data_IF_567036272424
#
_entry.id   IF_567036272424
#
_cell.length_a   1.000
_cell.length_b   1.000
_cell.length_c   1.000
_cell.angle_alpha   90.00
_cell.angle_beta   90.00
_cell.angle_gamma   90.00
#
_symmetry.space_group_name_H-M   'P 1'
#
loop_
_entity.id
_entity.type
_entity.pdbx_description
1 polymer ?
#
# COMPACT_ATOMS: atom_id res chain seq x y z
N UNK A 1 -30.96 -38.03 -14.25
CA UNK A 1 -29.84 -37.58 -13.12
C UNK A 1 -28.57 -38.13 -13.45
N UNK A 2 -27.80 -39.21 -14.01
CA UNK A 2 -26.59 -39.09 -14.30
C UNK A 2 -25.55 -38.39 -15.01
N UNK A 3 -26.37 -38.41 -16.36
CA UNK A 3 -25.98 -37.25 -17.56
C UNK A 3 -25.36 -35.93 -16.76
N UNK A 4 -25.67 -35.25 -15.97
CA UNK A 4 -25.18 -34.07 -15.12
C UNK A 4 -24.25 -34.30 -14.50
N UNK A 5 -23.73 -35.37 -13.90
CA UNK A 5 -22.84 -35.85 -13.03
C UNK A 5 -21.67 -36.01 -13.53
N UNK A 6 -21.63 -36.37 -14.56
CA UNK A 6 -20.46 -36.96 -15.93
C UNK A 6 -20.23 -35.43 -16.77
N UNK A 7 -20.92 -34.47 -16.94
CA UNK A 7 -20.73 -33.46 -17.86
C UNK A 7 -19.93 -32.46 -16.34
N UNK A 8 -20.49 -32.81 -14.74
CA UNK A 8 -19.37 -31.74 -14.10
C UNK A 8 -18.23 -32.47 -13.98
N UNK A 9 -17.55 -34.04 -13.40
CA UNK A 9 -16.90 -34.43 -13.81
C UNK A 9 -15.99 -34.52 -14.46
N UNK A 10 -16.49 -34.18 -16.05
CA UNK A 10 -15.53 -33.81 -17.79
C UNK A 10 -15.25 -32.53 -17.12
N UNK A 11 -15.96 -31.86 -16.90
CA UNK A 11 -15.76 -29.78 -16.73
C UNK A 11 -14.68 -29.91 -16.02
N UNK A 12 -14.45 -30.64 -14.77
CA UNK A 12 -13.90 -30.52 -13.69
C UNK A 12 -12.50 -31.23 -14.33
N UNK A 13 -12.33 -32.18 -14.86
CA UNK A 13 -11.42 -32.99 -15.87
C UNK A 13 -10.77 -32.09 -16.54
N UNK A 14 -11.48 -31.15 -17.36
CA UNK A 14 -10.83 -30.21 -18.61
C UNK A 14 -10.43 -29.04 -17.77
N UNK A 15 -10.86 -28.72 -16.39
CA UNK A 15 -10.37 -27.56 -16.08
C UNK A 15 -9.33 -28.12 -15.18
N UNK A 16 -9.32 -29.00 -14.70
CA UNK A 16 -7.58 -29.45 -14.76
C UNK A 16 -6.27 -29.77 -15.53
N UNK A 17 -6.74 -30.27 -16.95
CA UNK A 17 -6.07 -30.42 -17.97
C UNK A 17 -5.72 -28.72 -18.24
N UNK A 18 -6.15 -28.04 -18.26
CA UNK A 18 -6.30 -26.66 -18.51
C UNK A 18 -5.44 -25.52 -17.55
N UNK A 19 -5.67 -26.32 -16.10
CA UNK A 19 -5.13 -25.56 -15.45
C UNK A 19 -3.49 -26.40 -15.00
N UNK A 20 -3.46 -27.71 -15.31
CA UNK A 20 -1.97 -28.28 -15.66
C UNK A 20 -1.43 -27.43 -17.36
N UNK A 21 -1.91 -27.39 -18.34
CA UNK A 21 -1.39 -26.58 -19.18
C UNK A 21 -1.32 -25.22 -19.53
N UNK A 22 -1.81 -23.99 -18.30
CA UNK A 22 -1.59 -23.00 -18.12
C UNK A 22 -0.63 -22.86 -16.82
N UNK A 23 -0.50 -23.78 -16.10
CA UNK A 23 0.95 -24.02 -15.62
C UNK A 23 2.24 -24.48 -16.96
N UNK A 24 1.96 -23.32 -17.64
CA UNK A 24 3.26 -23.39 -18.35
C UNK A 24 4.35 -23.06 -17.62
N UNK A 25 5.31 -24.10 -17.40
CA UNK A 25 6.68 -23.88 -16.84
C UNK A 25 7.39 -23.82 -17.46
N UNK A 26 7.52 -22.15 -16.81
CA UNK A 26 8.61 -21.49 -17.90
C UNK A 26 10.00 -21.95 -17.82
N UNK A 27 10.38 -23.07 -18.78
CA UNK A 27 11.73 -23.50 -18.91
C UNK A 27 12.67 -22.33 -19.53
N UNK A 28 13.42 -21.93 -18.22
CA UNK A 28 14.03 -21.53 -18.97
C UNK A 28 14.89 -21.20 -19.67
N UNK A 29 15.27 -20.71 -21.16
CA UNK A 29 15.90 -21.57 -21.98
C UNK A 29 17.01 -21.41 -22.01
N UNK A 30 17.86 -20.58 -21.49
CA UNK A 30 19.14 -20.82 -20.84
C UNK A 30 19.49 -21.91 -19.43
N UNK A 31 20.06 -21.83 -19.12
CA UNK A 31 20.40 -22.56 -17.54
C UNK A 31 21.36 -20.93 -16.81
N UNK A 32 20.60 -21.40 -15.19
CA UNK A 32 20.95 -20.23 -14.66
C UNK A 32 22.16 -19.31 -14.17
N UNK A 33 22.15 -18.69 -14.93
CA UNK A 33 23.33 -17.52 -14.94
C UNK A 33 23.99 -16.96 -16.07
N UNK A 34 23.56 -18.17 -17.58
CA UNK A 34 23.40 -17.47 -19.14
C UNK A 34 22.75 -16.25 -19.58
N UNK A 35 22.98 -16.40 -20.58
CA UNK A 35 22.20 -15.15 -21.78
C UNK A 35 21.87 -16.11 -22.98
N UNK A 36 20.85 -15.96 -23.63
CA UNK A 36 20.48 -16.76 -24.84
C UNK A 36 21.25 -15.43 -26.04
N UNK A 37 22.18 -15.96 -26.84
CA UNK A 37 22.36 -15.07 -27.99
C UNK A 37 21.26 -14.83 -29.08
N UNK A 38 21.84 -13.84 -30.04
CA UNK A 38 20.97 -14.18 -30.97
C UNK A 38 20.62 -15.43 -32.06
N UNK A 39 21.77 -15.89 -31.91
CA UNK A 39 21.39 -17.25 -32.87
C UNK A 39 20.72 -18.25 -32.08
N UNK A 40 20.35 -17.94 -30.58
CA UNK A 40 19.93 -18.56 -29.58
C UNK A 40 20.52 -19.57 -28.70
N UNK A 41 21.89 -19.40 -28.84
CA UNK A 41 23.25 -20.12 -28.54
C UNK A 41 22.65 -19.64 -26.62
N UNK A 42 23.08 -20.57 -25.82
CA UNK A 42 22.93 -20.07 -24.34
C UNK A 42 24.92 -20.31 -24.05
N UNK A 43 24.94 -18.65 -23.76
CA UNK A 43 26.12 -17.74 -23.07
C UNK A 43 27.08 -17.37 -21.51
N UNK A 44 27.51 -17.72 -21.22
CA UNK A 44 27.98 -16.96 -20.32
C UNK A 44 28.17 -15.90 -19.92
N UNK A 45 27.03 -15.23 -18.69
CA UNK A 45 27.62 -13.71 -18.53
C UNK A 45 28.88 -13.47 -18.18
N UNK A 46 29.54 -12.01 -18.54
CA UNK A 46 30.98 -11.52 -17.88
C UNK A 46 30.40 -11.02 -16.41
N UNK A 47 31.58 -11.08 -15.63
CA UNK A 47 31.49 -10.81 -13.83
C UNK A 47 31.34 -9.57 -13.65
N UNK A 48 31.69 -9.42 -12.43
CA UNK A 48 31.48 -8.23 -12.05
C UNK A 48 32.76 -7.24 -12.58
N UNK A 49 33.41 -6.07 -12.80
CA UNK A 49 34.39 -5.96 -13.31
C UNK A 49 34.52 -5.64 -14.92
N UNK A 50 33.64 -6.33 -15.18
CA UNK A 50 33.93 -6.72 -16.91
C UNK A 50 32.39 -6.67 -18.17
N UNK A 51 32.99 -6.04 -19.12
CA UNK A 51 31.89 -5.81 -20.24
C UNK A 51 31.66 -6.99 -20.92
N UNK A 52 30.71 -6.94 -21.86
CA UNK A 52 31.09 -7.60 -23.15
C UNK A 52 31.71 -7.48 -24.23
N UNK A 53 32.53 -8.17 -24.81
CA UNK A 53 33.08 -7.84 -26.52
C UNK A 53 32.62 -8.17 -27.58
N UNK A 54 32.07 -9.60 -27.39
CA UNK A 54 31.67 -10.48 -28.60
C UNK A 54 30.64 -11.17 -27.79
N UNK A 55 29.78 -12.10 -28.35
CA UNK A 55 28.64 -12.48 -28.05
C UNK A 55 29.27 -14.38 -27.83
N UNK A 56 28.87 -15.12 -27.38
CA UNK A 56 29.93 -16.79 -27.65
C UNK A 56 29.58 -17.11 -29.29
N UNK A 57 29.92 -18.04 -29.77
CA UNK A 57 29.91 -18.82 -30.74
C UNK A 57 29.21 -20.24 -31.14
N UNK A 58 29.36 -20.85 -29.76
CA UNK A 58 28.84 -22.07 -29.62
C UNK A 58 28.78 -22.13 -28.24
N UNK A 59 27.66 -23.32 -28.23
CA UNK A 59 26.91 -23.42 -26.69
C UNK A 59 28.21 -23.64 -25.93
N UNK A 60 27.88 -23.72 -24.58
CA UNK A 60 29.10 -23.17 -23.26
C UNK A 60 30.16 -23.03 -23.08
N UNK A 61 30.74 -22.31 -24.28
CA UNK A 61 31.68 -21.16 -24.54
C UNK A 61 31.28 -20.37 -23.72
N UNK A 62 32.47 -19.65 -23.41
CA UNK A 62 33.08 -18.48 -22.62
C UNK A 62 32.27 -16.84 -23.22
N UNK A 63 31.89 -16.26 -23.12
CA UNK A 63 31.64 -15.12 -24.11
C UNK A 63 32.92 -14.01 -23.84
N UNK A 64 33.29 -13.47 -24.40
CA UNK A 64 34.75 -12.52 -24.94
C UNK A 64 34.81 -11.60 -23.91
N UNK A 65 35.35 -11.54 -22.85
CA UNK A 65 34.91 -10.44 -21.68
C UNK A 65 36.35 -9.30 -21.42
N UNK A 66 36.01 -8.12 -21.32
CA UNK A 66 37.12 -6.70 -21.13
C UNK A 66 37.02 -6.42 -20.09
N UNK A 67 38.19 -6.12 -19.16
CA UNK A 67 37.75 -4.71 -17.80
C UNK A 67 37.10 -3.89 -18.10
N UNK A 68 36.34 -3.38 -17.08
CA UNK A 68 35.63 -1.94 -17.81
C UNK A 68 36.86 -0.75 -17.45
N UNK A 69 37.30 0.00 -18.31
CA UNK A 69 37.83 1.14 -18.89
C UNK A 69 37.48 2.20 -17.84
N UNK A 70 38.71 2.67 -16.97
CA UNK A 70 38.71 4.17 -16.14
C UNK A 70 37.83 4.69 -16.04
N UNK A 71 36.91 5.29 -15.00
CA UNK A 71 35.78 6.10 -14.95
C UNK A 71 34.83 4.94 -15.52
N UNK A 72 34.64 4.03 -15.64
CA UNK A 72 33.06 3.53 -15.85
C UNK A 72 33.60 1.85 -14.95
N UNK A 73 32.08 0.92 -14.35
CA UNK A 73 32.29 0.00 -13.71
C UNK A 73 31.32 -0.56 -13.70
N UNK A 74 30.97 -1.75 -13.28
CA UNK A 74 29.98 -2.77 -13.74
C UNK A 74 29.81 -3.72 -12.44
N UNK A 75 29.15 -3.72 -11.46
CA UNK A 75 29.32 -4.51 -10.09
C UNK A 75 28.50 -5.59 -10.00
N UNK A 76 27.32 -6.13 -11.34
CA UNK A 76 27.12 -7.62 -11.31
C UNK A 76 27.48 -8.61 -12.62
N UNK A 77 26.69 -9.65 -12.61
CA UNK A 77 26.99 -10.49 -13.80
C UNK A 77 26.11 -9.51 -15.02
N UNK A 78 26.58 -9.66 -16.17
CA UNK A 78 26.23 -8.63 -17.13
C UNK A 78 26.45 -9.16 -18.92
N UNK A 79 25.85 -9.42 -19.24
CA UNK A 79 25.80 -9.27 -20.85
C UNK A 79 26.03 -7.92 -21.46
N UNK A 80 26.54 -6.92 -21.08
CA UNK A 80 26.41 -5.20 -21.46
C UNK A 80 27.81 -5.17 -22.81
N UNK A 81 27.62 -4.84 -23.54
CA UNK A 81 29.16 -4.11 -23.89
C UNK A 81 29.01 -3.09 -23.98
N UNK A 82 28.82 -1.79 -22.82
CA UNK A 82 29.09 -1.13 -22.33
C UNK A 82 29.18 -1.08 -20.61
N UNK A 83 30.41 -0.69 -20.00
CA UNK A 83 30.07 -0.51 -18.70
C UNK A 83 29.21 0.95 -18.49
N UNK A 84 28.72 0.88 -17.04
CA UNK A 84 28.53 2.18 -16.12
C UNK A 84 29.10 3.23 -16.48
N UNK A 85 29.20 4.52 -16.06
CA UNK A 85 29.90 5.77 -15.93
C UNK A 85 29.68 5.33 -14.17
N UNK A 86 30.98 6.29 -14.04
CA UNK A 86 31.40 6.58 -12.49
C UNK A 86 30.10 7.65 -11.95
N UNK A 87 29.96 7.45 -10.75
CA UNK A 87 28.99 8.58 -9.88
C UNK A 87 30.14 9.81 -9.93
N UNK A 88 30.35 11.22 -10.46
CA UNK A 88 31.02 12.17 -9.34
C UNK A 88 30.24 12.82 -7.92
N UNK A 89 30.62 12.37 -7.18
CA UNK A 89 30.37 13.31 -6.41
C UNK A 89 30.07 14.91 -6.37
N UNK A 90 29.41 15.71 -5.59
CA UNK A 90 29.35 17.12 -6.10
C UNK A 90 29.78 17.70 -4.76
N UNK A 91 30.74 18.69 -4.71
CA UNK A 91 31.20 19.28 -3.68
C UNK A 91 30.59 20.80 -3.59
N UNK A 92 29.25 20.89 -4.79
CA UNK A 92 28.48 21.95 -4.18
C UNK A 92 27.30 21.32 -3.75
N UNK A 93 27.07 19.85 -3.66
CA UNK A 93 26.06 19.54 -2.87
C UNK A 93 26.56 18.77 -1.34
N UNK A 94 27.86 19.52 -0.92
CA UNK A 94 28.44 18.83 0.27
C UNK A 94 29.06 17.47 0.26
N UNK A 95 29.12 17.16 -1.11
CA UNK A 95 29.46 15.05 -1.38
C UNK A 95 30.73 15.28 -1.08
N UNK A 96 31.81 14.48 -0.82
CA UNK A 96 32.59 13.99 -0.62
C UNK A 96 33.30 12.20 -1.23
N UNK A 97 34.15 11.95 -1.79
CA UNK A 97 34.36 10.65 -2.72
C UNK A 97 35.14 10.30 -1.04
N UNK A 98 34.08 8.95 -0.53
CA UNK A 98 34.22 7.85 0.14
C UNK A 98 34.56 6.64 0.15
N UNK A 99 34.87 5.96 -1.19
CA UNK A 99 35.07 5.01 -1.70
C UNK A 99 35.70 5.48 -3.49
N UNK A 100 36.71 5.22 -3.78
CA UNK A 100 36.81 5.68 -5.14
C UNK A 100 36.76 4.59 -6.03
N UNK A 101 36.01 4.91 -7.79
CA UNK A 101 35.06 3.63 -8.42
C UNK A 101 36.44 2.95 -8.90
N UNK A 102 36.00 1.47 -9.45
CA UNK A 102 36.75 0.68 -9.52
C UNK A 102 36.15 -0.39 -10.68
N UNK A 103 36.52 -0.86 -11.33
CA UNK A 103 36.08 -2.00 -12.60
C UNK A 103 34.72 -2.07 -11.63
N UNK A 104 34.60 -3.35 -10.77
CA UNK A 104 33.38 -3.67 -10.21
C UNK A 104 32.68 -3.20 -8.85
N UNK A 105 32.78 -1.44 -9.00
CA UNK A 105 32.43 -0.92 -8.04
C UNK A 105 32.43 0.10 -8.00
N UNK A 106 31.04 1.37 -8.60
CA UNK A 106 30.87 2.94 -8.37
C UNK A 106 31.53 3.53 -7.47
N UNK A 107 32.06 4.88 -7.81
CA UNK A 107 32.24 5.66 -6.62
C UNK A 107 30.76 5.86 -5.55
N UNK A 108 31.30 5.84 -4.52
CA UNK A 108 30.79 6.12 -3.26
C UNK A 108 31.02 7.15 -2.61
N UNK A 109 29.76 7.99 -2.39
CA UNK A 109 29.57 9.43 -2.23
C UNK A 109 28.55 9.49 -0.83
N UNK A 110 29.50 10.42 0.31
CA UNK A 110 28.96 10.77 1.43
C UNK A 110 29.19 12.08 1.76
N UNK A 111 28.73 12.28 2.93
CA UNK A 111 28.82 13.73 3.01
C UNK A 111 29.87 14.24 3.58
N UNK A 112 30.74 15.54 3.45
CA UNK A 112 31.39 16.25 4.37
C UNK A 112 31.33 16.15 5.81
N UNK A 113 32.80 15.91 6.52
CA UNK A 113 32.82 16.00 7.94
C UNK A 113 31.98 17.50 8.49
N UNK A 114 30.88 17.56 9.19
CA UNK A 114 30.33 18.53 9.48
C UNK A 114 28.65 18.67 8.76
N UNK A 115 28.32 18.00 8.40
CA UNK A 115 27.36 17.84 7.14
C UNK A 115 26.96 15.77 7.58
N UNK A 116 25.47 15.98 7.54
CA UNK A 116 24.81 14.73 7.41
C UNK A 116 23.98 14.50 6.58
N UNK A 117 23.80 12.85 5.98
CA UNK A 117 22.70 12.67 5.46
C UNK A 117 21.06 12.81 5.53
N UNK A 118 20.45 14.19 4.96
CA UNK A 118 19.63 13.81 4.94
C UNK A 118 18.25 13.58 3.34
N UNK A 119 17.36 12.61 4.04
CA UNK A 119 16.57 11.37 2.77
C UNK A 119 15.47 11.99 2.50
N UNK A 120 15.60 12.74 1.13
CA UNK A 120 14.11 13.51 0.27
C UNK A 120 13.43 12.18 0.20
N UNK A 121 13.82 11.33 -0.61
CA UNK A 121 12.97 9.64 -1.04
C UNK A 121 14.16 8.97 -0.40
N UNK A 122 13.56 7.16 -1.35
CA UNK A 122 14.52 6.36 -1.41
C UNK A 122 16.15 6.52 -2.33
N UNK A 123 15.47 7.49 -2.83
CA UNK A 123 16.94 7.59 -4.08
C UNK A 123 17.74 9.01 -3.85
N UNK A 124 16.43 10.09 -3.15
CA UNK A 124 17.60 11.88 -3.80
C UNK A 124 17.87 11.51 -1.53
N UNK A 125 19.26 11.76 -1.49
CA UNK A 125 19.73 12.02 -0.54
C UNK A 125 20.73 13.78 -1.12
N UNK A 126 20.18 14.47 0.30
CA UNK A 126 21.43 15.64 0.58
C UNK A 126 22.23 15.77 1.56
N UNK A 127 22.68 16.89 1.77
CA UNK A 127 23.62 16.65 2.83
C UNK A 127 23.81 17.81 3.30
N UNK A 128 23.05 18.10 4.34
CA UNK A 128 22.86 19.29 5.16
C UNK A 128 23.75 19.29 6.17
N UNK A 129 23.94 20.35 6.73
CA UNK A 129 24.70 20.82 7.79
C UNK A 129 24.81 20.67 8.93
N UNK A 130 25.26 20.03 10.29
CA UNK A 130 25.08 19.44 11.03
C UNK A 130 24.38 20.30 12.10
N UNK A 131 23.30 20.46 12.84
CA UNK A 131 22.99 21.31 13.98
C UNK A 131 23.81 21.40 14.90
N UNK A 132 23.91 22.83 15.61
CA UNK A 132 24.47 23.32 16.91
C UNK A 132 23.34 23.35 18.04
N UNK A 133 23.57 22.73 19.49
CA UNK A 133 22.74 23.03 19.93
C UNK A 133 23.13 24.53 20.76
N UNK A 134 21.90 24.90 21.27
CA UNK A 134 21.62 26.52 21.50
C UNK A 134 22.42 26.10 22.95
N UNK A 135 22.65 27.67 24.19
CA UNK A 135 23.29 28.19 24.84
C UNK A 135 22.55 27.56 25.83
N UNK A 136 21.18 27.23 26.17
CA UNK A 136 20.49 26.38 26.87
C UNK A 136 20.68 25.08 26.79
N UNK A 137 21.06 24.01 25.57
CA UNK A 137 20.93 22.74 25.42
C UNK A 137 22.19 22.28 25.50
N UNK A 138 22.39 20.81 25.56
CA UNK A 138 23.78 20.28 26.07
C UNK A 138 23.58 19.24 24.48
N UNK A 139 24.90 19.07 24.16
CA UNK A 139 25.10 17.83 23.13
C UNK A 139 24.98 16.71 23.68
N UNK A 140 23.81 15.36 23.21
CA UNK A 140 23.31 14.42 23.85
C UNK A 140 24.03 13.08 22.80
N UNK A 141 23.93 13.44 21.71
CA UNK A 141 24.38 12.42 20.66
C UNK A 141 25.25 13.85 19.41
N UNK A 142 25.97 13.23 19.21
CA UNK A 142 26.99 13.95 18.28
C UNK A 142 26.84 13.41 17.01
N UNK A 143 26.98 14.80 15.99
CA UNK A 143 26.22 14.54 14.45
C UNK A 143 27.42 13.70 13.93
N UNK A 144 26.73 12.88 12.98
CA UNK A 144 27.59 11.75 12.17
C UNK A 144 27.05 12.25 10.35
N UNK A 145 28.04 10.96 9.72
CA UNK A 145 27.66 11.99 8.31
C UNK A 145 26.22 11.10 7.92
N UNK A 146 25.74 10.21 8.91
CA UNK A 146 24.84 9.70 8.76
C UNK A 146 23.22 9.87 9.35
N UNK A 147 23.42 10.81 10.23
CA UNK A 147 22.61 11.41 11.41
C UNK A 147 22.99 12.99 11.90
N UNK A 148 22.21 14.07 12.31
CA UNK A 148 22.32 15.14 12.71
C UNK A 148 22.79 15.16 14.35
N UNK A 149 22.90 15.99 14.84
CA UNK A 149 23.43 16.22 16.09
C UNK A 149 21.92 16.37 16.97
N UNK A 150 21.89 15.70 18.40
CA UNK A 150 20.60 15.42 19.10
C UNK A 150 21.25 16.66 20.10
N UNK A 151 20.49 17.48 20.46
CA UNK A 151 19.81 18.56 21.50
C UNK A 151 19.06 17.86 22.47
N UNK A 152 20.03 17.77 24.18
CA UNK A 152 19.31 17.95 25.20
C UNK A 152 19.04 18.96 26.19
N UNK A 153 18.19 19.34 26.62
CA UNK A 153 18.50 20.52 27.59
C UNK A 153 19.36 20.51 28.64
N UNK A 154 20.03 21.72 28.95
CA UNK A 154 21.02 21.04 30.22
C UNK A 154 20.17 20.93 31.31
N UNK A 155 20.81 20.42 33.02
CA UNK A 155 20.13 20.15 33.64
C UNK A 155 19.12 21.21 34.41
N UNK A 156 18.11 20.88 35.44
CA UNK A 156 17.32 22.46 35.90
C UNK A 156 16.92 22.99 34.34
N UNK A 157 16.69 22.75 33.22
CA UNK A 157 16.03 22.95 31.78
C UNK A 157 14.79 21.83 31.48
N UNK A 158 13.97 22.11 30.78
CA UNK A 158 12.95 20.83 30.12
C UNK A 158 12.55 21.48 29.16
N UNK A 159 11.87 20.89 28.14
CA UNK A 159 11.98 20.91 26.69
C UNK A 159 10.36 21.55 26.19
N UNK A 160 10.05 22.80 26.39
CA UNK A 160 8.79 23.61 26.48
C UNK A 160 8.57 23.86 24.75
N UNK A 161 7.61 23.62 23.82
CA UNK A 161 7.92 24.15 22.27
C UNK A 161 8.94 23.88 22.00
N UNK A 162 9.95 23.65 21.97
CA UNK A 162 11.05 23.25 21.25
C UNK A 162 12.01 24.12 21.98
N UNK A 163 11.88 25.18 22.93
CA UNK A 163 13.14 25.91 23.76
C UNK A 163 12.82 24.95 25.06
N UNK A 164 14.07 25.32 25.51
CA UNK A 164 14.54 25.03 27.03
C UNK A 164 14.02 25.66 27.87
N UNK A 165 13.20 25.75 28.60
CA UNK A 165 12.76 26.56 29.82
C UNK A 165 13.21 25.87 31.12
N UNK A 166 13.84 27.13 32.48
CA UNK A 166 14.21 26.63 33.10
C UNK A 166 12.96 26.13 34.62
N UNK A 167 13.50 25.16 34.89
CA UNK A 167 12.65 24.24 36.15
C UNK A 167 12.39 25.69 37.68
N UNK A 168 10.94 25.90 37.51
CA UNK A 168 10.64 26.41 38.53
C UNK A 168 9.84 25.72 39.11
N UNK A 169 8.92 24.97 38.83
CA UNK A 169 8.20 24.28 39.59
C UNK A 169 8.40 22.67 39.44
N UNK A 170 8.00 22.08 40.04
CA UNK A 170 7.76 20.39 40.30
C UNK A 170 6.44 20.32 38.75
N UNK A 171 6.72 20.42 38.16
CA UNK A 171 5.65 19.73 36.64
C UNK A 171 6.41 18.58 36.02
N UNK A 172 5.50 17.84 35.65
CA UNK A 172 5.77 16.47 34.73
C UNK A 172 7.06 16.58 34.00
N UNK A 173 7.29 17.88 33.51
CA UNK A 173 8.57 17.64 32.48
C UNK A 173 10.01 17.67 33.58
N UNK A 174 9.95 18.27 34.94
CA UNK A 174 10.95 18.86 35.75
C UNK A 174 11.05 17.58 37.33
N UNK A 175 10.26 16.78 37.25
CA UNK A 175 10.07 15.82 38.26
C UNK A 175 11.34 15.38 38.71
N UNK A 176 12.54 15.09 37.52
CA UNK A 176 13.52 14.21 37.65
C UNK A 176 14.46 15.29 38.63
N UNK A 177 14.34 16.82 38.50
CA UNK A 177 15.42 17.78 38.95
C UNK A 177 14.42 18.53 39.89
N UNK A 178 13.09 17.75 40.71
CA UNK A 178 13.11 18.26 41.95
C UNK A 178 13.21 17.07 42.79
N UNK A 179 14.26 17.34 44.38
CA UNK A 179 14.48 16.64 45.05
C UNK A 179 13.16 16.44 46.04
N UNK A 180 11.79 15.76 45.49
CA UNK A 180 11.00 15.11 46.71
C UNK A 180 11.75 14.61 47.74
N UNK A 181 11.82 14.90 48.88
CA UNK A 181 12.07 13.55 50.08
C UNK A 181 11.31 12.78 50.30
N UNK A 182 11.18 11.91 49.59
CA UNK A 182 10.10 10.93 49.73
C UNK A 182 11.29 9.69 50.74
N UNK A 183 10.65 9.61 51.72
CA UNK A 183 10.75 8.58 52.80
C UNK A 183 10.76 7.75 52.15
N UNK A 184 11.78 6.63 52.44
CA UNK A 184 12.11 5.34 52.15
C UNK A 184 11.09 4.16 53.43
N UNK A 185 10.03 4.20 52.18
CA UNK A 185 9.38 2.65 52.48
C UNK A 185 9.83 1.85 51.46
N UNK A 186 10.08 0.77 51.31
CA UNK A 186 10.26 -0.18 50.12
C UNK A 186 9.30 -1.35 49.77
N UNK A 187 9.09 -1.09 48.33
CA UNK A 187 8.07 -3.03 48.28
C UNK A 187 8.56 -3.12 46.91
N UNK A 188 8.36 -4.21 46.62
CA UNK A 188 8.80 -5.47 45.60
C UNK A 188 9.33 -5.21 43.84
N UNK A 189 10.13 -5.60 43.45
CA UNK A 189 10.38 -5.91 42.25
C UNK A 189 9.00 -7.15 41.93
N UNK A 190 8.06 -6.84 40.73
CA UNK A 190 7.47 -7.84 40.17
C UNK A 190 8.59 -8.39 39.01
N UNK A 191 8.70 -9.97 38.68
CA UNK A 191 9.48 -10.50 37.41
C UNK A 191 9.13 -10.64 36.69
N UNK A 192 9.70 -11.13 35.43
CA UNK A 192 9.46 -10.89 33.62
C UNK A 192 8.60 -12.01 33.71
N UNK A 193 7.16 -11.96 33.23
CA UNK A 193 6.36 -12.33 32.88
C UNK A 193 6.53 -13.48 31.80
N UNK A 194 5.79 -14.71 31.73
CA UNK A 194 6.09 -15.54 30.12
C UNK A 194 5.33 -15.53 28.99
N UNK A 195 6.11 -15.81 27.95
CA UNK A 195 5.65 -15.22 26.97
C UNK A 195 4.86 -16.79 26.00
N UNK A 196 4.07 -17.12 26.91
CA UNK A 196 3.24 -18.27 26.48
C UNK A 196 1.66 -18.24 25.73
N UNK A 197 1.37 -16.88 26.03
CA UNK A 197 -0.14 -16.38 25.57
C UNK A 197 -0.22 -16.55 24.11
N UNK A 198 0.60 -16.59 23.50
CA UNK A 198 0.31 -16.51 22.31
C UNK A 198 0.32 -17.66 21.08
N UNK A 199 0.76 -18.54 21.80
CA UNK A 199 0.65 -20.07 20.96
C UNK A 199 -0.28 -20.83 21.22
N UNK A 200 -1.01 -20.91 22.48
CA UNK A 200 -2.09 -21.24 22.73
C UNK A 200 -3.15 -20.83 22.27
N UNK A 201 -3.52 -19.13 21.84
CA UNK A 201 -4.11 -19.13 20.87
C UNK A 201 -4.35 -18.91 19.77
N UNK A 202 -2.77 -19.42 19.26
CA UNK A 202 -2.96 -20.11 17.58
C UNK A 202 -3.48 -21.43 16.98
N UNK A 203 -2.92 -21.95 18.46
CA UNK A 203 -3.30 -23.90 18.36
C UNK A 203 -5.24 -23.59 18.98
N UNK A 204 -5.71 -22.93 19.49
CA UNK A 204 -7.03 -22.61 19.55
C UNK A 204 -7.29 -22.87 18.78
N UNK A 205 -7.53 -22.03 17.54
CA UNK A 205 -7.90 -21.07 16.43
C UNK A 205 -7.56 -21.99 15.51
N UNK A 206 -6.74 -23.07 15.14
CA UNK A 206 -6.39 -24.42 14.35
C UNK A 206 -7.35 -25.11 14.56
N UNK A 207 -7.42 -24.84 15.71
CA UNK A 207 -8.69 -26.66 15.95
C UNK A 207 -10.02 -26.17 15.32
N UNK A 208 -10.62 -24.60 16.06
CA UNK A 208 -11.66 -24.56 15.55
C UNK A 208 -11.99 -24.16 13.88
N UNK A 209 -10.73 -23.97 13.34
CA UNK A 209 -11.30 -24.01 11.68
C UNK A 209 -11.10 -25.73 11.34
N UNK A 210 -10.27 -26.45 11.99
CA UNK A 210 -10.74 -27.84 11.22
C UNK A 210 -11.76 -28.51 11.77
N UNK A 211 -12.41 -27.96 12.54
CA UNK A 211 -14.09 -28.73 13.67
C UNK A 211 -15.20 -28.34 11.96
N UNK A 212 -14.92 -26.94 11.62
CA UNK A 212 -15.53 -26.01 11.03
C UNK A 212 -15.77 -26.81 10.02
N UNK A 213 -14.78 -26.89 9.20
CA UNK A 213 -14.65 -27.69 8.03
C UNK A 213 -14.68 -29.12 8.05
N UNK A 214 -14.59 -29.79 8.60
CA UNK A 214 -15.24 -31.12 9.20
C UNK A 214 -16.98 -31.32 9.39
N UNK A 215 -17.48 -30.38 10.15
CA UNK A 215 -18.54 -29.97 10.01
C UNK A 215 -19.55 -30.02 8.45
N UNK A 216 -18.43 -28.90 7.65
CA UNK A 216 -19.45 -28.58 6.83
C UNK A 216 -19.23 -29.58 5.68
N UNK A 217 -18.35 -30.55 5.97
CA UNK A 217 -18.21 -32.09 4.81
C UNK A 217 -19.34 -32.54 5.41
N UNK A 218 -19.56 -33.03 6.35
CA UNK A 218 -20.55 -33.56 6.85
C UNK A 218 -21.81 -33.12 6.87
N UNK A 219 -22.05 -31.87 6.88
CA UNK A 219 -23.27 -31.07 6.47
C UNK A 219 -23.36 -31.16 4.97
N UNK A 220 -22.65 -31.28 3.80
CA UNK A 220 -22.84 -31.64 2.61
C UNK A 220 -23.00 -32.97 1.96
N UNK A 221 -22.34 -33.74 2.36
CA UNK A 221 -22.32 -35.23 2.41
C UNK A 221 -23.49 -35.52 3.27
N UNK A 222 -24.26 -35.23 4.21
CA UNK A 222 -25.21 -35.05 4.83
C UNK A 222 -26.72 -34.79 3.84
N UNK A 223 -26.52 -33.38 3.36
CA UNK A 223 -27.25 -32.77 2.10
C UNK A 223 -26.95 -33.76 1.25
N UNK A 224 -25.99 -34.15 0.47
CA UNK A 224 -25.99 -35.05 -0.41
C UNK A 224 -27.23 -36.75 -0.66
N UNK A 225 -26.20 -37.27 0.66
CA UNK A 225 -27.24 -38.40 1.12
C UNK A 225 -28.34 -38.20 1.03
N UNK A 226 -29.18 -37.21 1.76
CA UNK A 226 -30.32 -36.81 2.06
C UNK A 226 -31.37 -36.57 0.72
N UNK A 227 -30.59 -35.82 -0.21
CA UNK A 227 -31.06 -35.64 -1.43
C UNK A 227 -30.86 -36.82 -1.96
N UNK A 228 -30.43 -37.82 -2.12
CA UNK A 228 -30.04 -38.94 -2.52
C UNK A 228 -31.50 -39.86 -2.49
N UNK A 229 -31.52 -40.29 -1.00
CA UNK A 229 -32.68 -41.35 -0.05
C UNK A 229 -34.27 -40.77 -0.77
N UNK A 230 -34.30 -38.95 -0.80
CA UNK A 230 -35.44 -38.78 -1.20
C UNK A 230 -35.62 -38.71 -2.68
N UNK A 231 -34.61 -39.44 -3.45
CA UNK A 231 -34.74 -39.71 -4.92
C UNK A 231 -34.59 -41.26 -5.28
N UNK A 232 -35.29 -41.94 -4.25
CA UNK A 232 -35.25 -43.36 -4.39
C UNK A 232 -36.53 -44.49 -3.55
N UNK A 233 -37.47 -43.42 -3.64
CA UNK A 233 -38.94 -44.58 -3.57
C UNK A 233 -39.59 -44.26 -5.43
N UNK A 234 -39.68 -45.35 -5.95
CA UNK A 234 -40.95 -45.51 -6.73
C UNK A 234 -42.64 -45.57 -6.24
N UNK A 235 -43.06 -45.27 -7.25
CA UNK A 235 -44.78 -45.32 -7.07
C UNK A 235 -45.28 -46.59 -7.19
N UNK A 236 -46.74 -47.13 -6.21
CA UNK A 236 -47.20 -47.87 -6.82
C UNK A 236 -49.00 -47.73 -6.46
N UNK A 237 -49.71 -47.80 -7.84
CA UNK A 237 -50.87 -48.01 -7.62
C UNK A 237 -52.15 -47.73 -6.31
N UNK A 238 -53.41 -47.68 -6.90
CA UNK A 238 -54.14 -47.34 -8.51
C UNK A 238 -55.24 -46.12 -7.60
N UNK A 239 -56.53 -45.85 -8.25
CA UNK A 239 -56.87 -46.47 -9.48
C UNK A 239 -57.90 -45.53 -10.63
N UNK A 240 -58.61 -45.80 -10.89
CA UNK A 240 -60.04 -45.27 -11.86
C UNK A 240 -61.29 -45.25 -11.12
N UNK A 241 -62.33 -44.45 -11.77
CA UNK A 241 -63.61 -44.80 -11.16
C UNK A 241 -64.31 -43.72 -10.20
N UNK A 242 -65.14 -42.85 -10.36
CA UNK A 242 -66.33 -43.48 -10.79
C UNK A 242 -67.19 -41.92 -11.25
N UNK A 243 -68.94 -42.07 -11.63
CA UNK A 243 -69.08 -40.59 -12.27
C UNK A 243 -70.15 -39.62 -11.73
N UNK A 244 -70.40 -38.41 -12.03
CA UNK A 244 -71.98 -37.52 -11.93
C UNK A 244 -72.50 -37.16 -10.21
N UNK A 245 -72.42 -35.77 -10.28
CA UNK A 245 -73.33 -35.01 -10.04
C UNK A 245 -72.94 -33.54 -9.57
N UNK A 246 -73.17 -32.37 -10.98
CA UNK A 246 -73.66 -31.35 -10.14
C UNK A 246 -74.30 -30.66 -8.93
N UNK A 247 -73.59 -29.07 -8.59
CA UNK A 247 -74.12 -28.30 -8.72
C UNK A 247 -73.52 -27.27 -8.13
N UNK A 248 -73.76 -25.86 -9.02
CA UNK A 248 -73.14 -24.33 -8.58
C UNK A 248 -71.96 -23.15 -9.60
N UNK A 249 -72.84 -22.72 -10.76
CA UNK A 249 -72.82 -21.95 -10.49
C UNK A 249 -71.78 -20.57 -10.47
N UNK A 250 -70.72 -19.74 -11.04
CA UNK A 250 -71.08 -19.08 -12.97
C UNK A 250 -69.98 -18.21 -13.15
N UNK A 251 -69.02 -18.37 -13.84
CA UNK A 251 -69.15 -17.30 -15.22
C UNK A 251 -69.05 -16.03 -14.74
N UNK A 252 -68.12 -15.32 -15.45
CA UNK A 252 -67.31 -14.61 -16.23
C UNK A 252 -66.62 -13.24 -16.67
N UNK A 253 -65.58 -13.00 -17.18
CA UNK A 253 -65.19 -11.70 -18.21
C UNK A 253 -65.35 -10.24 -18.33
N UNK A 254 -64.99 -9.37 -17.42
CA UNK A 254 -64.66 -8.32 -18.93
C UNK A 254 -63.77 -7.51 -18.07
N UNK A 255 -62.84 -6.80 -19.31
CA UNK A 255 -61.54 -5.66 -19.04
C UNK A 255 -62.28 -4.29 -19.84
N UNK A 256 -61.48 -3.24 -19.38
CA UNK A 256 -60.59 -2.18 -20.08
C UNK A 256 -60.44 -0.81 -19.33
N UNK A 257 -59.62 -0.30 -20.00
CA UNK A 257 -59.51 1.57 -19.59
C UNK A 257 -58.45 2.67 -18.62
N UNK A 258 -57.62 3.13 -19.06
CA UNK A 258 -56.71 4.00 -18.25
C UNK A 258 -57.89 5.15 -18.54
N UNK A 259 -56.84 6.16 -18.75
CA UNK A 259 -54.98 7.06 -18.30
C UNK A 259 -55.48 8.29 -17.13
N UNK A 260 -54.21 8.90 -17.26
CA UNK A 260 -54.09 10.82 -16.97
C UNK A 260 -53.26 10.51 -15.53
N UNK A 261 -52.21 11.52 -15.54
CA UNK A 261 -50.99 12.08 -16.65
C UNK A 261 -50.24 13.36 -15.49
N UNK A 262 -49.16 13.72 -16.39
CA UNK A 262 -48.48 15.49 -16.37
C UNK A 262 -47.68 15.66 -15.33
N UNK A 263 -46.40 16.25 -15.40
CA UNK A 263 -45.43 16.94 -14.65
C UNK A 263 -45.39 18.38 -15.02
N UNK A 264 -45.20 19.48 -14.11
CA UNK A 264 -45.02 20.89 -14.59
C UNK A 264 -44.19 21.67 -13.36
N UNK A 265 -43.61 22.71 -14.40
CA UNK A 265 -42.67 23.65 -13.78
C UNK A 265 -43.06 24.95 -13.96
N UNK A 266 -43.09 25.76 -12.98
CA UNK A 266 -42.88 27.84 -13.15
C UNK A 266 -42.38 28.27 -11.68
N UNK A 267 -41.21 28.84 -11.02
CA UNK A 267 -40.92 30.34 -11.60
C UNK A 267 -41.89 31.68 -11.30
N UNK A 268 -40.90 32.20 -10.56
CA UNK A 268 -41.86 33.47 -10.53
C UNK A 268 -40.46 34.22 -9.16
N UNK A 269 -40.46 35.64 -9.08
CA UNK A 269 -39.53 36.27 -9.14
C UNK A 269 -39.69 37.50 -7.91
N UNK A 270 -39.00 37.78 -7.05
CA UNK A 270 -38.77 39.02 -6.01
C UNK A 270 -39.92 39.99 -5.67
N UNK A 271 -39.59 41.57 -4.91
CA UNK A 271 -38.53 41.61 -3.98
C UNK A 271 -38.38 42.43 -2.76
N UNK A 272 -37.89 42.54 -1.87
CA UNK A 272 -37.43 43.99 -0.50
C UNK A 272 -37.53 42.70 0.42
N UNK A 273 -36.31 42.94 1.33
CA UNK A 273 -36.24 44.30 2.26
C UNK A 273 -36.39 44.36 3.41
N UNK A 274 -35.70 44.57 5.00
CA UNK A 274 -34.43 45.09 5.25
C UNK A 274 -34.20 44.37 6.56
N UNK A 275 -32.85 44.92 6.65
CA UNK A 275 -32.58 45.08 8.16
C UNK A 275 -31.43 43.36 9.28
N UNK A 276 -30.60 43.77 9.05
CA UNK A 276 -29.58 43.38 10.69
C UNK A 276 -30.72 42.20 11.79
N UNK A 277 -29.78 41.42 11.52
CA UNK A 277 -28.90 40.92 13.23
C UNK A 277 -28.44 39.49 13.39
N UNK A 278 -27.26 39.24 13.13
CA UNK A 278 -26.03 38.69 13.90
C UNK A 278 -26.50 36.79 13.99
N UNK A 279 -24.95 36.32 14.04
CA UNK A 279 -24.83 34.86 14.47
C UNK A 279 -25.17 33.93 13.21
N UNK A 280 -24.23 33.61 12.39
CA UNK A 280 -24.01 32.30 11.88
C UNK A 280 -22.51 31.66 12.66
N UNK A 281 -22.06 30.76 12.82
CA UNK A 281 -20.59 30.23 12.77
C UNK A 281 -19.41 29.89 11.65
N UNK A 282 -18.64 30.13 11.76
CA UNK A 282 -17.63 30.20 10.87
C UNK A 282 -17.43 28.86 10.32
N UNK A 283 -17.92 28.14 9.51
CA UNK A 283 -17.94 27.15 8.79
C UNK A 283 -16.98 27.44 7.18
N UNK A 284 -15.64 27.54 7.65
CA UNK A 284 -14.80 27.74 6.09
C UNK A 284 -14.57 26.52 6.17
N UNK A 285 -14.28 25.97 5.04
CA UNK A 285 -14.21 25.00 4.09
C UNK A 285 -12.56 24.92 4.12
N UNK A 286 -11.81 23.54 5.40
CA UNK A 286 -10.25 23.73 4.67
C UNK A 286 -10.02 23.16 3.20
N UNK A 287 -9.57 24.23 2.36
CA UNK A 287 -9.11 23.71 1.27
C UNK A 287 -7.85 23.06 1.49
N UNK A 288 -7.77 21.68 1.07
CA UNK A 288 -7.07 20.93 1.24
C UNK A 288 -6.42 20.51 -0.47
N UNK A 289 -5.18 21.32 -0.53
CA UNK A 289 -4.59 21.35 -2.18
C UNK A 289 -3.47 19.73 -2.18
N UNK A 290 -4.83 19.72 -3.78
CA UNK A 290 -4.63 18.11 -4.17
C UNK A 290 -3.02 17.61 -3.92
N UNK A 291 -1.86 18.61 -4.56
CA UNK A 291 -0.42 18.10 -4.82
C UNK A 291 0.14 18.00 -3.48
N UNK A 292 -0.59 18.75 -2.39
CA UNK A 292 0.45 18.90 -1.14
C UNK A 292 0.23 17.82 -0.19
N UNK A 293 -1.52 16.95 -0.70
CA UNK A 293 -2.37 16.12 0.40
C UNK A 293 -1.24 14.50 -0.47
N UNK A 294 -0.99 14.81 -2.12
CA UNK A 294 -0.64 13.65 -2.64
C UNK A 294 1.42 13.35 -2.07
N UNK A 295 1.64 14.29 -2.24
CA UNK A 295 3.39 14.53 -1.30
C UNK A 295 3.08 13.92 -0.52
N UNK A 296 2.68 14.56 0.58
CA UNK A 296 1.94 13.72 2.18
C UNK A 296 2.18 11.92 1.86
N UNK A 297 0.59 12.02 1.53
CA UNK A 297 0.51 10.59 1.44
C UNK A 297 1.58 9.66 0.55
N UNK A 298 2.99 10.06 -0.30
CA UNK A 298 4.08 9.45 -1.22
C UNK A 298 5.08 9.45 0.28
N UNK A 299 5.29 10.67 0.85
CA UNK A 299 5.94 10.22 2.40
C UNK A 299 6.00 9.28 3.49
N UNK A 300 4.35 9.07 3.99
CA UNK A 300 4.03 8.31 4.48
C UNK A 300 3.91 6.87 4.33
N UNK A 301 3.45 6.85 3.42
CA UNK A 301 3.45 5.56 2.66
C UNK A 301 4.03 4.44 2.13
N UNK A 302 4.75 3.53 1.86
CA UNK A 302 5.75 2.37 1.40
C UNK A 302 5.75 2.47 0.22
N UNK A 303 6.93 2.74 -0.30
CA UNK A 303 6.64 2.48 -2.06
C UNK A 303 5.76 1.12 -2.40
N UNK A 304 6.07 -0.13 -2.23
CA UNK A 304 5.30 -1.08 -2.07
C UNK A 304 4.17 -1.33 -2.32
N UNK A 305 3.73 -0.64 -1.34
CA UNK A 305 2.13 -0.53 -1.06
C UNK A 305 1.14 0.72 -1.45
N UNK A 306 1.92 1.77 -2.37
CA UNK A 306 1.13 3.34 -2.80
C UNK A 306 0.06 2.04 -4.12
N UNK A 307 0.97 0.65 -4.97
CA UNK A 307 0.42 0.18 -5.82
C UNK A 307 -1.11 -0.71 -5.67
N UNK A 308 -1.04 -1.05 -4.31
CA UNK A 308 -1.93 -1.38 -3.22
C UNK A 308 -3.31 -0.20 -3.00
N UNK A 309 -2.74 0.85 -2.50
CA UNK A 309 -3.57 1.92 -2.21
C UNK A 309 -4.10 2.32 -3.44
N UNK A 310 -3.66 3.07 -4.47
CA UNK A 310 -4.57 3.14 -5.22
C UNK A 310 -5.25 2.29 -6.27
N UNK A 311 -5.36 0.85 -5.86
CA UNK A 311 -6.34 -0.31 -6.17
C UNK A 311 -7.28 0.17 -4.96
N UNK A 312 -6.93 -0.23 -3.91
CA UNK A 312 -8.04 0.34 -2.76
C UNK A 312 -9.23 1.47 -2.96
N UNK A 313 -8.23 2.61 -3.35
CA UNK A 313 -8.84 3.59 -3.52
C UNK A 313 -9.76 3.96 -4.76
N UNK A 314 -10.08 2.75 -6.41
CA UNK A 314 -10.51 2.79 -7.16
C UNK A 314 -9.72 2.96 -8.45
N UNK A 315 -8.69 3.19 -8.59
CA UNK A 315 -8.12 3.72 -9.63
C UNK A 315 -7.60 1.72 -10.40
N UNK A 316 -8.31 1.91 -11.50
CA UNK A 316 -8.09 1.19 -12.88
C UNK A 316 -6.66 0.53 -13.36
N UNK A 317 -7.03 -0.66 -12.85
CA UNK A 317 -5.41 -1.22 -13.73
C UNK A 317 -4.65 -0.60 -14.68
N UNK A 318 -5.76 -0.42 -15.68
CA UNK A 318 -5.13 0.24 -17.21
C UNK A 318 -5.00 1.39 -16.95
N UNK A 319 -5.02 2.39 -15.70
CA UNK A 319 -4.43 3.63 -15.05
C UNK A 319 -2.99 3.84 -14.43
N UNK A 320 -3.23 2.36 -13.60
CA UNK A 320 -2.18 1.90 -13.23
C UNK A 320 -0.36 2.33 -13.93
N UNK A 321 -1.57 1.15 -14.99
CA UNK A 321 -0.34 0.86 -16.05
C UNK A 321 0.10 1.50 -17.26
N UNK A 322 -0.64 2.81 -17.33
CA UNK A 322 -0.53 3.91 -18.13
C UNK A 322 0.61 4.83 -17.34
N UNK A 323 -0.03 5.19 -16.02
CA UNK A 323 0.99 5.51 -15.51
C UNK A 323 2.58 5.53 -15.28
N UNK A 324 2.56 4.14 -15.06
CA UNK A 324 3.69 3.51 -15.35
C UNK A 324 4.60 3.63 -16.63
N UNK A 325 3.71 3.11 -17.16
CA UNK A 325 4.77 3.22 -18.79
C UNK A 325 4.97 5.20 -18.90
N UNK A 326 4.21 5.94 -18.78
CA UNK A 326 3.94 7.26 -19.24
C UNK A 326 5.14 8.20 -18.49
N UNK A 327 5.90 7.58 -17.39
CA UNK A 327 6.71 8.29 -15.82
C UNK A 327 7.91 7.30 -15.73
N UNK A 328 8.94 7.77 -16.33
CA UNK A 328 10.15 7.18 -15.78
C UNK A 328 10.58 6.99 -14.32
N UNK A 329 9.97 7.63 -13.26
CA UNK A 329 10.01 7.64 -12.14
C UNK A 329 9.44 7.00 -11.43
N UNK A 330 9.50 5.83 -10.30
CA UNK A 330 8.37 5.54 -9.90
C UNK A 330 7.73 6.42 -8.85
N UNK A 331 8.41 7.58 -8.08
CA UNK A 331 7.61 8.42 -7.35
C UNK A 331 6.72 9.57 -8.28
N UNK A 332 7.13 9.99 -9.74
CA UNK A 332 6.34 10.48 -10.13
C UNK A 332 5.03 9.43 -10.64
N UNK A 333 5.14 8.22 -11.33
CA UNK A 333 4.05 7.25 -11.61
C UNK A 333 3.08 7.09 -10.24
N UNK A 334 3.52 7.23 -8.95
CA UNK A 334 2.83 6.85 -7.99
C UNK A 334 2.32 8.45 -7.81
N UNK A 335 2.82 9.89 -8.11
CA UNK A 335 1.85 10.66 -7.78
C UNK A 335 0.55 11.08 -8.91
N UNK A 336 0.35 10.34 -9.98
CA UNK A 336 -0.12 10.68 -11.68
C UNK A 336 -1.09 9.69 -10.99
N UNK A 337 -1.12 8.46 -10.19
CA UNK A 337 -2.16 7.78 -9.99
C UNK A 337 -2.78 7.91 -8.72
N UNK A 338 -2.37 8.66 -7.96
CA UNK A 338 -3.09 9.19 -6.42
C UNK A 338 -4.23 10.42 -7.16
N UNK A 339 -3.19 11.06 -8.16
CA UNK A 339 -3.61 12.90 -8.55
C UNK A 339 -5.15 12.06 -9.59
N UNK A 340 -4.84 10.98 -10.21
CA UNK A 340 -6.43 10.46 -11.13
C UNK A 340 -7.19 10.20 -10.06
N UNK A 341 -7.22 9.62 -8.79
CA UNK A 341 -8.56 9.41 -7.91
C UNK A 341 -8.92 10.79 -7.28
N UNK A 342 -8.14 11.61 -7.41
CA UNK A 342 -8.39 12.80 -6.21
C UNK A 342 -9.33 13.59 -7.06
N UNK A 343 -8.47 13.38 -8.39
CA UNK A 343 -9.35 14.11 -9.79
C UNK A 343 -11.27 13.66 -9.73
N UNK A 344 -10.87 12.58 -10.04
CA UNK A 344 -12.07 11.35 -9.96
C UNK A 344 -13.67 11.83 -8.63
N UNK A 345 -12.19 12.08 -7.70
CA UNK A 345 -13.30 12.06 -6.66
C UNK A 345 -14.19 13.46 -6.57
N UNK A 346 -12.98 14.30 -6.67
CA UNK A 346 -13.50 15.81 -6.90
C UNK A 346 -14.66 15.78 -7.97
N UNK A 347 -14.84 15.31 -9.43
CA UNK A 347 -15.64 15.22 -10.50
C UNK A 347 -17.36 14.70 -9.69
N UNK A 348 -16.93 13.51 -8.90
CA UNK A 348 -18.40 12.78 -8.58
C UNK A 348 -18.89 13.35 -7.41
N UNK A 349 -18.17 14.56 -6.58
CA UNK A 349 -19.37 15.32 -5.51
C UNK A 349 -19.38 16.68 -6.15
N UNK A 350 -19.41 17.11 -7.78
CA UNK A 350 -20.47 18.10 -7.82
C UNK A 350 -19.09 19.02 -8.43
N UNK A 351 -17.94 19.21 -7.74
CA UNK A 351 -17.22 20.29 -7.51
C UNK A 351 -16.51 20.53 -9.32
N UNK A 352 -16.77 21.73 -9.47
CA UNK A 352 -15.78 22.50 -10.78
C UNK A 352 -14.60 22.30 -10.70
N UNK A 353 -13.65 22.64 -12.02
CA UNK A 353 -12.44 22.33 -12.48
C UNK A 353 -11.15 22.26 -11.61
N UNK A 354 -11.41 22.71 -9.84
CA UNK A 354 -10.19 23.16 -8.69
C UNK A 354 -9.43 21.63 -8.48
N UNK A 355 -8.42 22.70 -7.85
CA UNK A 355 -7.21 21.82 -7.59
C UNK A 355 -7.48 20.89 -5.71
N UNK A 356 -8.72 21.34 -5.57
CA UNK A 356 -9.45 21.20 -3.74
C UNK A 356 -9.54 19.43 -3.52
N UNK A 357 -9.33 19.13 -2.42
CA UNK A 357 -9.92 17.77 -2.05
C UNK A 357 -11.12 18.31 -1.13
N UNK A 358 -12.16 17.65 -1.42
CA UNK A 358 -12.99 17.31 -0.29
C UNK A 358 -12.95 16.48 0.87
N UNK A 359 -13.84 16.86 1.79
CA UNK A 359 -13.41 16.49 3.23
C UNK A 359 -13.90 14.72 2.96
N UNK A 360 -14.75 14.57 2.33
CA UNK A 360 -15.31 13.32 2.45
C UNK A 360 -14.03 12.35 1.48
N UNK A 361 -13.82 13.04 0.72
CA UNK A 361 -11.93 11.91 0.00
C UNK A 361 -11.29 11.90 1.06
N UNK A 362 -10.56 12.94 1.80
CA UNK A 362 -10.06 12.69 2.83
C UNK A 362 -10.25 11.60 4.17
N UNK A 363 -11.37 11.51 4.27
CA UNK A 363 -12.19 10.37 4.92
C UNK A 363 -11.81 8.95 4.51
N UNK A 364 -12.38 8.95 2.97
CA UNK A 364 -12.02 7.41 2.11
C UNK A 364 -10.71 7.43 2.36
N UNK A 365 -9.60 8.34 1.91
CA UNK A 365 -8.33 7.74 2.24
C UNK A 365 -7.68 7.63 3.45
N UNK A 366 -8.45 8.26 4.43
CA UNK A 366 -8.13 7.59 5.83
C UNK A 366 -8.71 6.17 6.32
N UNK A 367 -9.44 6.03 5.58
CA UNK A 367 -10.03 4.43 5.66
C UNK A 367 -9.42 3.50 5.55
N UNK A 368 -8.77 4.03 4.13
CA UNK A 368 -8.46 3.08 3.02
C UNK A 368 -6.72 2.55 3.62
N UNK A 369 -6.19 3.50 4.49
CA UNK A 369 -4.94 3.16 5.02
C UNK A 369 -5.11 2.77 5.90
N UNK A 370 -6.19 2.81 7.26
CA UNK A 370 -6.36 2.01 8.24
C UNK A 370 -6.71 0.57 8.25
N UNK A 371 -7.47 0.43 6.57
CA UNK A 371 -7.55 -1.08 6.14
C UNK A 371 -6.56 -1.64 6.06
N UNK A 372 -5.28 -0.92 4.92
CA UNK A 372 -3.97 -1.21 4.84
C UNK A 372 -3.03 -1.80 5.75
N UNK A 373 -3.23 -1.52 7.12
CA UNK A 373 -2.30 -1.74 8.04
C UNK A 373 -1.65 -0.37 8.28
N UNK A 374 -1.71 0.67 7.59
CA UNK A 374 -1.21 1.88 7.77
C UNK A 374 -1.65 2.83 8.62
N UNK A 375 -2.12 2.60 9.72
CA UNK A 375 -2.77 3.11 10.98
C UNK A 375 -1.96 4.05 11.25
N UNK A 376 -0.56 4.49 11.24
CA UNK A 376 0.57 5.91 11.78
C UNK A 376 0.26 6.66 10.51
N UNK A 377 -0.02 6.23 9.16
CA UNK A 377 -0.15 7.13 7.87
C UNK A 377 -1.02 7.46 7.81
N UNK A 378 -2.22 7.23 8.65
CA UNK A 378 -3.76 7.66 8.82
C UNK A 378 -3.76 8.71 10.12
N UNK A 379 -2.89 8.24 10.71
CA UNK A 379 -3.27 9.46 12.15
C UNK A 379 -2.26 10.73 11.74
N UNK A 380 -0.88 10.65 11.08
CA UNK A 380 -0.36 11.97 10.95
C UNK A 380 -0.82 12.31 9.78
N UNK A 381 -1.91 11.95 8.43
CA UNK A 381 -2.63 12.75 7.46
C UNK A 381 -3.60 13.32 8.45
N UNK A 382 -4.63 12.89 9.19
CA UNK A 382 -5.54 13.21 9.85
C UNK A 382 -5.27 14.08 10.93
N UNK A 383 -3.76 13.88 11.86
CA UNK A 383 -3.17 15.23 12.87
C UNK A 383 -3.13 16.57 11.67
N UNK A 384 -2.51 16.32 10.54
CA UNK A 384 -2.14 17.13 9.20
C UNK A 384 -3.07 18.14 9.23
N UNK A 385 -4.23 17.52 8.32
CA UNK A 385 -5.32 18.12 7.43
C UNK A 385 -7.06 17.76 8.44
N UNK A 386 -7.20 17.62 10.13
CA UNK A 386 -8.30 17.47 10.72
C UNK A 386 -7.67 18.47 11.79
N UNK A 387 -6.72 19.08 12.20
CA UNK A 387 -6.80 20.40 12.87
C UNK A 387 -6.60 21.59 12.47
N UNK A 388 -7.83 21.72 12.11
CA UNK A 388 -8.40 23.14 12.29
C UNK A 388 -10.29 23.41 12.58
#
# INVERSE_FOLDING_TARGET
MMAGRLRILLLLFEFTFIFAATLNLVTPKCPVGDYENKDGICCNKCPAGFKLVAECHSEGHRSNCTPCPARQFSDQINNAFQCRKCKTCRAARNEVEVSPCRAAQNTICGCKVGYYKNHIDSETVECLKCSRCKPDETEEHACTRERDTVCGCKENFYRVRNKCEPCRNCTTGCSQHCMLEVATEGERQPGPEPKNHLLINLVAGSVVVVLVLLALVVLVTFLATKRFTKKKMPTLSSQTSEVSVESGKHLLIYAEGPPQSICLKAAAQNPVGELELSKLPDCVPLEIKIPELIYAVLDLVPVLQVKQLVRCLGVKDTEIERAEMDHRSCREAHYQMLRVWAQKGSQELGGGRGEMLHRPLLEELLDKLRQMHLGRAAEELETKYSIQ
#
